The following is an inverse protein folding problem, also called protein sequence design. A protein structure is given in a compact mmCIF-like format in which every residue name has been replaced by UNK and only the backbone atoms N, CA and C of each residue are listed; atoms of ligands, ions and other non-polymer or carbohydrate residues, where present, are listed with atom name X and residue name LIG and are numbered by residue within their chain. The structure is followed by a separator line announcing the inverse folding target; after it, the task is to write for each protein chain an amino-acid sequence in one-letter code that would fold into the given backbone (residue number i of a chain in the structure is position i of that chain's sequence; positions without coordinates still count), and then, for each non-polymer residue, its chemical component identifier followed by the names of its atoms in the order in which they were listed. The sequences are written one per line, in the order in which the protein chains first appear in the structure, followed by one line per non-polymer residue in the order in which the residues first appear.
data_IF_414577383540
#
_entry.id   IF_414577383540
#
_cell.length_a   1.000
_cell.length_b   1.000
_cell.length_c   1.000
_cell.angle_alpha   90.00
_cell.angle_beta   90.00
_cell.angle_gamma   90.00
#
_symmetry.space_group_name_H-M   'P 1'
#
loop_
_entity.id
_entity.type
_entity.pdbx_description
1 polymer ?
#
# COMPACT_ATOMS: atom_id res chain seq x y z
N UNK A 1 49.72 -34.85 6.55
CA UNK A 1 48.11 -35.13 7.12
C UNK A 1 47.75 -34.07 7.54
N UNK A 2 47.45 -33.12 6.86
CA UNK A 2 47.07 -31.68 7.01
C UNK A 2 45.82 -30.46 7.40
N UNK A 3 45.75 -30.69 8.89
CA UNK A 3 44.23 -29.98 9.53
C UNK A 3 43.98 -29.11 8.77
N UNK A 4 42.99 -28.84 7.99
CA UNK A 4 41.98 -27.76 7.61
C UNK A 4 41.33 -26.92 8.66
N UNK A 5 41.86 -26.14 9.30
CA UNK A 5 41.13 -25.34 10.35
C UNK A 5 39.93 -24.64 9.66
N UNK A 6 38.82 -24.86 9.89
CA UNK A 6 37.84 -24.28 9.50
C UNK A 6 37.48 -22.68 9.95
N UNK A 7 37.37 -22.11 9.49
CA UNK A 7 37.38 -20.68 9.68
C UNK A 7 35.86 -20.57 10.26
N UNK A 8 35.94 -20.01 11.34
CA UNK A 8 34.27 -19.77 11.88
C UNK A 8 33.90 -18.31 11.11
N UNK A 9 33.02 -18.22 10.16
CA UNK A 9 32.81 -16.66 9.70
C UNK A 9 31.98 -16.06 11.55
N UNK A 10 32.89 -14.73 11.39
CA UNK A 10 31.88 -13.82 12.70
C UNK A 10 30.72 -13.41 11.91
N UNK A 11 29.60 -14.11 12.63
CA UNK A 11 28.12 -13.37 12.72
C UNK A 11 28.16 -12.02 12.43
N UNK A 12 27.84 -11.75 11.72
CA UNK A 12 27.92 -9.63 11.57
C UNK A 12 26.33 -9.71 12.45
N UNK A 13 26.28 -9.34 13.59
CA UNK A 13 25.18 -9.01 14.13
C UNK A 13 24.73 -8.04 13.42
N UNK A 14 23.46 -8.17 13.08
CA UNK A 14 22.63 -6.87 12.34
C UNK A 14 22.51 -6.13 12.48
N UNK A 15 22.61 -4.83 12.25
CA UNK A 15 22.02 -4.00 12.60
C UNK A 15 20.94 -3.78 13.15
N UNK A 16 20.23 -2.90 14.32
CA UNK A 16 18.96 -3.05 14.77
C UNK A 16 18.01 -2.38 13.69
N UNK A 17 16.68 -2.76 13.54
CA UNK A 17 16.01 -2.23 12.49
C UNK A 17 15.89 -0.74 12.49
N UNK A 18 16.16 0.08 11.17
CA UNK A 18 15.51 1.36 11.84
C UNK A 18 13.92 1.67 12.03
N UNK A 19 14.13 2.66 13.09
CA UNK A 19 13.17 3.19 13.59
C UNK A 19 12.49 4.42 12.85
N UNK A 20 11.68 4.63 12.73
CA UNK A 20 10.62 6.44 12.84
C UNK A 20 10.73 6.72 14.05
N UNK A 21 11.26 8.35 14.21
CA UNK A 21 11.19 9.29 15.19
C UNK A 21 9.39 9.71 15.60
N UNK A 22 8.78 9.41 16.51
CA UNK A 22 7.37 9.80 16.81
C UNK A 22 7.49 11.32 15.90
N UNK A 23 8.72 12.13 16.07
CA UNK A 23 8.55 13.80 15.37
C UNK A 23 8.78 13.62 13.81
N UNK A 24 9.24 12.43 13.24
CA UNK A 24 8.69 12.41 11.48
C UNK A 24 7.19 12.01 11.32
N UNK A 25 6.76 11.08 12.02
CA UNK A 25 5.37 11.08 11.95
C UNK A 25 4.37 11.80 12.27
N UNK A 26 4.61 12.45 13.29
CA UNK A 26 3.58 13.73 12.99
C UNK A 26 4.11 15.17 12.67
N UNK A 27 4.46 14.71 12.28
CA UNK A 27 5.33 16.05 11.35
C UNK A 27 4.11 16.81 10.29
N UNK A 28 3.87 17.88 9.99
CA UNK A 28 2.80 18.58 8.67
C UNK A 28 3.66 18.77 7.62
N UNK A 29 5.31 19.10 8.03
CA UNK A 29 6.39 19.10 6.83
C UNK A 29 7.69 18.32 6.83
N UNK A 30 7.18 17.37 6.76
CA UNK A 30 9.04 16.25 6.61
C UNK A 30 9.96 17.13 6.22
N UNK A 31 10.84 17.51 6.46
CA UNK A 31 12.26 18.02 5.90
C UNK A 31 12.93 16.84 5.21
N UNK A 32 13.90 17.11 4.09
CA UNK A 32 14.88 16.22 3.65
C UNK A 32 15.00 15.16 4.94
N UNK A 33 16.02 15.57 5.31
CA UNK A 33 16.00 14.51 6.15
C UNK A 33 15.07 13.32 6.51
N UNK A 34 14.08 13.81 7.65
CA UNK A 34 12.52 13.02 7.57
C UNK A 34 12.53 12.19 6.25
N UNK A 35 12.37 12.93 5.25
CA UNK A 35 12.32 11.89 4.23
C UNK A 35 12.66 10.82 3.65
N UNK A 36 14.78 11.29 3.90
CA UNK A 36 15.73 10.21 3.65
C UNK A 36 15.47 9.19 4.90
N UNK A 37 14.85 9.27 6.09
CA UNK A 37 14.39 8.14 6.71
C UNK A 37 13.09 7.46 6.41
N UNK A 38 12.11 8.39 6.24
CA UNK A 38 11.42 7.24 5.94
C UNK A 38 12.11 6.49 5.03
N UNK A 39 12.75 7.11 3.83
CA UNK A 39 12.79 6.14 2.57
C UNK A 39 13.88 4.93 3.12
N UNK A 40 14.69 4.91 4.17
CA UNK A 40 15.42 4.12 4.80
C UNK A 40 14.29 3.24 5.49
N UNK A 41 13.72 3.59 5.87
CA UNK A 41 12.62 2.39 6.71
C UNK A 41 12.04 2.02 5.77
N UNK A 42 11.69 2.44 4.73
CA UNK A 42 10.14 1.52 3.55
C UNK A 42 11.23 0.84 2.96
N UNK A 43 12.66 0.98 2.45
CA UNK A 43 13.59 0.24 1.92
C UNK A 43 13.77 -1.16 2.43
N UNK A 44 14.24 -0.44 4.10
CA UNK A 44 14.22 -2.15 5.26
C UNK A 44 13.15 -3.13 4.80
N UNK A 45 12.07 -2.63 5.22
CA UNK A 45 10.61 -3.58 5.36
C UNK A 45 10.44 -3.87 3.91
N UNK A 46 10.67 -3.24 2.69
CA UNK A 46 9.69 -3.74 1.47
C UNK A 46 11.30 -4.60 1.29
N UNK A 47 12.32 -4.47 1.57
CA UNK A 47 13.54 -5.53 1.26
C UNK A 47 13.12 -7.08 1.63
N UNK A 48 12.32 -6.97 2.93
CA UNK A 48 12.25 -7.88 3.57
C UNK A 48 10.76 -8.61 3.34
N UNK A 49 9.70 -8.08 3.00
CA UNK A 49 8.92 -8.73 1.93
C UNK A 49 9.14 -9.63 1.16
N UNK A 50 10.38 -9.45 0.35
CA UNK A 50 10.95 -10.45 -0.53
C UNK A 50 11.70 -11.47 -0.50
N UNK A 51 12.08 -11.62 1.24
CA UNK A 51 12.82 -12.43 1.83
C UNK A 51 12.80 -14.33 1.51
N UNK A 52 11.36 -14.47 0.91
CA UNK A 52 10.97 -15.88 0.69
C UNK A 52 10.28 -16.32 1.42
N UNK A 53 10.68 -16.14 3.10
CA UNK A 53 10.51 -16.82 4.86
C UNK A 53 8.88 -16.14 4.80
N UNK A 54 7.63 -17.08 5.15
CA UNK A 54 6.32 -16.84 5.37
C UNK A 54 6.64 -15.28 6.67
N UNK A 55 7.10 -15.93 7.44
CA UNK A 55 7.12 -15.30 9.03
C UNK A 55 8.22 -14.07 9.01
N UNK A 56 9.01 -13.72 8.03
CA UNK A 56 9.46 -12.62 8.10
C UNK A 56 8.74 -11.82 6.77
N UNK A 57 7.90 -12.31 6.38
CA UNK A 57 6.84 -11.49 5.12
C UNK A 57 5.95 -10.84 6.10
N UNK A 58 5.42 -11.36 7.28
CA UNK A 58 4.57 -11.06 7.87
C UNK A 58 4.91 -10.21 9.17
N UNK A 59 5.88 -10.22 9.47
CA UNK A 59 7.23 -9.31 10.56
C UNK A 59 7.33 -7.75 9.26
N UNK A 60 7.54 -7.93 8.22
CA UNK A 60 7.74 -7.23 7.06
C UNK A 60 6.87 -6.64 7.12
N UNK A 61 5.37 -7.05 6.63
CA UNK A 61 4.04 -6.13 6.92
C UNK A 61 3.80 -5.24 8.15
N UNK A 62 4.21 -6.04 9.25
CA UNK A 62 3.85 -5.10 10.36
C UNK A 62 4.46 -3.98 10.86
N UNK A 63 5.70 -4.58 10.79
CA UNK A 63 7.07 -3.28 10.26
C UNK A 63 6.49 -2.16 9.62
N UNK A 64 6.17 -2.61 8.27
CA UNK A 64 5.87 -1.21 7.01
C UNK A 64 4.21 -0.50 7.51
N UNK A 65 3.27 -1.28 8.88
CA UNK A 65 2.65 -0.68 9.26
C UNK A 65 2.91 -0.04 9.95
N UNK A 66 3.65 -0.58 11.52
CA UNK A 66 3.37 -0.01 12.90
C UNK A 66 3.74 1.54 12.55
N UNK A 67 4.64 2.52 11.76
CA UNK A 67 4.14 3.63 11.88
C UNK A 67 2.80 4.47 11.19
N UNK A 68 2.86 3.67 10.66
CA UNK A 68 0.81 4.56 10.40
C UNK A 68 -0.27 4.46 11.21
N UNK A 69 0.06 3.21 12.19
CA UNK A 69 -1.34 3.24 13.79
C UNK A 69 -0.67 4.06 14.73
N UNK A 70 0.26 5.15 14.67
CA UNK A 70 0.77 5.79 15.92
C UNK A 70 -0.50 6.91 15.59
N UNK A 71 -0.20 7.48 16.88
CA UNK A 71 -1.08 8.08 17.30
C UNK A 71 -0.82 10.36 16.96
N UNK A 72 -1.55 10.82 16.29
CA UNK A 72 -1.22 11.63 15.53
C UNK A 72 -0.44 11.83 14.44
N UNK A 73 -0.27 10.87 13.69
CA UNK A 73 -0.13 10.23 12.05
C UNK A 73 -0.50 11.32 11.14
N UNK A 74 0.41 12.59 10.67
CA UNK A 74 -0.67 13.10 9.72
C UNK A 74 -0.37 13.20 8.62
N UNK A 75 -0.97 13.49 7.49
CA UNK A 75 -1.57 13.64 6.20
C UNK A 75 -0.21 13.89 5.15
N UNK A 76 0.87 14.80 5.45
CA UNK A 76 1.85 15.11 5.07
C UNK A 76 3.06 14.18 5.04
N UNK A 77 3.15 13.14 6.35
CA UNK A 77 3.63 12.14 6.71
C UNK A 77 3.28 10.91 5.79
N UNK A 78 2.00 10.39 5.80
CA UNK A 78 1.29 9.64 4.56
C UNK A 78 1.71 9.99 3.46
N UNK A 79 1.77 10.75 2.91
CA UNK A 79 2.21 11.30 1.43
C UNK A 79 3.87 10.96 0.99
N UNK A 80 4.25 11.27 2.16
CA UNK A 80 5.80 11.13 1.80
C UNK A 80 6.15 9.90 1.90
N UNK A 81 5.65 9.10 3.30
CA UNK A 81 5.59 7.83 3.30
C UNK A 81 4.96 6.82 2.01
N UNK A 82 3.85 7.27 1.06
CA UNK A 82 3.44 6.66 -0.04
C UNK A 82 4.48 7.07 -0.95
N UNK A 83 4.65 8.06 -1.28
CA UNK A 83 5.87 8.09 -2.28
C UNK A 83 7.16 7.60 -2.28
N UNK A 84 7.76 7.80 -1.17
CA UNK A 84 8.55 6.24 -0.94
C UNK A 84 8.48 4.85 -1.26
N UNK A 85 7.50 4.57 -0.38
CA UNK A 85 6.94 3.09 -1.34
C UNK A 85 6.79 2.81 -2.40
N UNK A 86 6.57 3.82 -3.44
CA UNK A 86 5.93 3.78 -4.74
C UNK A 86 7.39 4.31 -5.83
N UNK A 87 8.34 4.64 -5.36
CA UNK A 87 9.34 5.31 -5.54
C UNK A 87 10.87 3.76 -5.90
N UNK A 88 11.03 4.06 -7.14
CA UNK A 88 12.43 2.97 -7.45
C UNK A 88 14.08 3.63 -6.00
N UNK A 89 14.17 2.17 -5.37
CA UNK A 89 14.27 0.99 -6.04
C UNK A 89 13.66 0.04 -5.25
N UNK A 90 12.47 1.01 -4.31
CA UNK A 90 12.10 0.43 -3.26
C UNK A 90 10.84 -0.54 -3.83
N UNK A 91 9.65 0.32 -4.60
CA UNK A 91 8.83 -0.14 -5.17
C UNK A 91 7.82 -1.21 -5.01
N UNK A 92 6.73 -1.14 -3.83
CA UNK A 92 6.41 -2.33 -2.68
C UNK A 92 5.05 -3.12 -4.29
N UNK A 93 4.68 -2.42 -5.01
CA UNK A 93 4.08 -2.36 -6.03
C UNK A 93 4.37 -4.14 -7.14
N UNK A 94 5.42 -4.10 -7.05
CA UNK A 94 6.07 -5.08 -8.22
C UNK A 94 5.95 -6.47 -7.10
N UNK A 95 5.76 -6.33 -5.57
CA UNK A 95 5.06 -7.49 -5.18
C UNK A 95 3.81 -7.72 -5.53
N UNK A 96 3.08 -6.79 -5.67
CA UNK A 96 1.40 -7.13 -6.36
C UNK A 96 1.16 -7.78 -7.42
N UNK A 97 1.97 -7.06 -8.25
CA UNK A 97 2.46 -7.42 -9.82
C UNK A 97 2.89 -8.91 -9.79
N UNK A 98 4.06 -9.53 -8.91
CA UNK A 98 4.86 -10.60 -8.94
C UNK A 98 3.81 -11.72 -8.79
N UNK A 99 4.11 -12.94 -8.90
CA UNK A 99 3.75 -14.07 -9.08
C UNK A 99 3.17 -14.27 -7.34
N UNK A 100 4.33 -14.08 -6.70
CA UNK A 100 4.25 -14.82 -4.95
C UNK A 100 3.09 -14.27 -4.38
N UNK A 101 2.28 -15.24 -4.14
CA UNK A 101 1.14 -14.64 -3.57
C UNK A 101 0.58 -14.18 -2.17
N UNK A 102 1.77 -15.01 -0.99
CA UNK A 102 2.35 -14.37 0.27
C UNK A 102 2.56 -12.78 0.53
N UNK A 103 3.67 -12.55 -0.66
CA UNK A 103 4.23 -11.15 -0.26
C UNK A 103 3.20 -9.97 -1.30
N UNK A 104 2.57 -10.97 -2.29
CA UNK A 104 1.50 -9.86 -2.73
C UNK A 104 0.42 -9.59 -1.55
N UNK A 105 -0.21 -10.33 -0.98
CA UNK A 105 -1.34 -10.09 -0.33
C UNK A 105 -1.04 -9.27 1.03
N UNK A 106 0.33 -9.26 1.89
CA UNK A 106 0.92 -8.69 2.57
C UNK A 106 1.33 -7.08 1.52
N UNK A 107 1.81 -6.89 0.67
CA UNK A 107 1.62 -5.96 -0.13
C UNK A 107 0.63 -5.12 -0.26
N UNK A 108 -0.50 -5.70 -0.65
CA UNK A 108 -2.05 -5.46 -0.41
C UNK A 108 -2.55 -4.66 1.03
N UNK A 109 -2.55 -5.19 2.36
CA UNK A 109 -2.37 -4.72 3.52
C UNK A 109 -1.35 -3.89 3.77
N UNK A 110 -0.32 -3.71 3.39
CA UNK A 110 0.62 -2.12 3.59
C UNK A 110 -0.08 -1.26 2.97
N UNK A 111 -0.70 -0.98 1.50
CA UNK A 111 -1.07 -0.09 0.82
C UNK A 111 -2.43 0.30 1.40
N UNK A 112 -3.70 -0.81 1.66
CA UNK A 112 -4.61 -0.44 2.33
C UNK A 112 -4.75 0.70 3.21
N UNK A 113 -3.74 0.33 3.98
CA UNK A 113 -3.38 1.65 5.61
C UNK A 113 -2.56 2.86 5.33
N UNK A 114 -2.28 2.93 3.69
CA UNK A 114 -1.13 4.50 3.55
C UNK A 114 -2.76 5.33 3.54
N UNK A 115 -4.10 5.10 3.21
CA UNK A 115 -4.78 6.44 3.48
C UNK A 115 -4.71 7.16 2.20
N UNK A 116 -4.04 7.04 1.23
CA UNK A 116 -3.25 8.81 0.39
C UNK A 116 -3.96 8.26 -1.18
N UNK A 117 -4.19 9.12 -1.94
CA UNK A 117 -4.58 9.85 -2.85
C UNK A 117 -4.26 8.99 -3.96
N UNK A 118 -2.98 8.65 -4.03
CA UNK A 118 -2.10 7.54 -5.10
C UNK A 118 -2.04 6.46 -4.76
N UNK A 119 -1.88 5.87 -3.49
CA UNK A 119 -2.65 4.22 -3.07
C UNK A 119 -3.84 4.09 -3.33
N UNK A 120 -5.04 4.99 -3.46
CA UNK A 120 -6.18 4.49 -3.87
C UNK A 120 -6.04 4.61 -5.92
N UNK A 121 -5.36 5.27 -6.10
CA UNK A 121 -4.94 5.68 -8.18
C UNK A 121 -4.48 4.13 -7.73
N UNK A 122 -3.39 3.88 -7.53
CA UNK A 122 -2.89 2.31 -7.94
C UNK A 122 -3.65 1.47 -7.62
N UNK A 123 -4.53 1.05 -6.45
CA UNK A 123 -5.75 0.11 -6.02
C UNK A 123 -6.53 0.15 -7.33
N UNK A 124 -6.86 1.29 -7.76
CA UNK A 124 -8.34 1.53 -8.73
C UNK A 124 -7.62 1.17 -10.12
N UNK A 125 -6.50 1.46 -10.53
CA UNK A 125 -5.98 0.74 -11.65
C UNK A 125 -5.64 -0.64 -11.55
N UNK A 126 -5.13 -1.47 -10.35
CA UNK A 126 -5.19 -2.35 -10.41
C UNK A 126 -6.62 -3.70 -10.57
N UNK A 127 -7.66 -2.97 -10.13
CA UNK A 127 -8.63 -3.57 -9.95
C UNK A 127 -9.23 -3.21 -11.76
N UNK A 128 -9.06 -2.20 -12.12
CA UNK A 128 -9.25 -2.62 -13.60
C UNK A 128 -8.87 -3.72 -14.03
N UNK A 129 -9.63 -4.46 -15.10
CA UNK A 129 -8.55 -5.39 -16.20
C UNK A 129 -8.16 -4.96 -17.13
N UNK A 130 -8.71 -4.11 -17.93
CA UNK A 130 -8.35 -3.21 -19.27
C UNK A 130 -6.86 -2.33 -19.46
N UNK A 131 -6.82 -2.06 -17.85
CA UNK A 131 -5.27 -1.23 -17.16
C UNK A 131 -4.18 -2.10 -16.88
N UNK A 132 -4.39 -3.47 -16.08
CA UNK A 132 -3.72 -4.45 -15.89
C UNK A 132 -3.91 -5.70 -15.94
N UNK A 133 -4.15 -6.02 -17.61
CA UNK A 133 -4.32 -7.34 -17.61
C UNK A 133 -3.66 -8.37 -17.19
N UNK A 134 -2.47 -8.18 -16.86
CA UNK A 134 -1.40 -9.29 -16.57
C UNK A 134 -1.75 -9.85 -15.31
N UNK A 135 -2.50 -8.70 -14.27
CA UNK A 135 -3.19 -9.12 -12.85
C UNK A 135 -4.46 -10.20 -12.53
N UNK A 136 -4.20 -11.60 -12.28
CA UNK A 136 -5.05 -12.29 -12.35
C UNK A 136 -6.70 -11.71 -11.33
N UNK A 137 -7.21 -12.95 -11.59
CA UNK A 137 -8.73 -12.42 -10.69
C UNK A 137 -8.06 -11.92 -9.24
N UNK A 138 -7.67 -12.75 -8.38
CA UNK A 138 -6.92 -12.73 -7.01
C UNK A 138 -6.75 -11.55 -6.70
N UNK A 139 -5.62 -11.18 -7.81
CA UNK A 139 -4.74 -9.57 -7.58
C UNK A 139 -6.23 -8.79 -7.97
N UNK A 140 -6.85 -8.69 -8.60
CA UNK A 140 -8.07 -8.12 -8.88
C UNK A 140 -8.96 -7.86 -8.06
N UNK A 141 -9.58 -9.02 -7.57
CA UNK A 141 -10.11 -8.93 -5.98
C UNK A 141 -9.49 -8.02 -4.73
N UNK A 142 -7.98 -8.80 -4.66
CA UNK A 142 -7.49 -7.77 -3.89
C UNK A 142 -7.10 -6.06 -4.13
N UNK A 143 -7.27 -6.00 -4.61
CA UNK A 143 -6.83 -4.51 -5.45
C UNK A 143 -8.29 -3.64 -5.24
N UNK A 144 -9.85 -3.84 -5.48
CA UNK A 144 -10.70 -3.75 -5.46
C UNK A 144 -10.80 -3.73 -4.04
N UNK A 145 -10.92 -4.78 -3.26
CA UNK A 145 -10.84 -4.89 -1.76
C UNK A 145 -9.99 -3.42 -0.99
N UNK A 146 -9.00 -3.29 -1.31
CA UNK A 146 -8.23 -2.39 -1.17
C UNK A 146 -8.90 -0.94 -1.41
N UNK A 147 -8.52 -0.78 -2.51
CA UNK A 147 -9.61 0.35 -2.98
C UNK A 147 -10.94 0.99 -2.21
N UNK A 148 -11.68 -0.30 -1.38
CA UNK A 148 -12.37 0.12 -0.90
C UNK A 148 -12.31 0.31 0.79
N UNK A 149 -11.10 -0.15 1.13
CA UNK A 149 -10.86 -0.10 2.50
C UNK A 149 -10.34 2.01 2.43
N UNK A 150 -9.39 1.88 1.53
CA UNK A 150 -9.24 3.37 1.39
C UNK A 150 -10.55 4.37 1.87
N UNK A 151 -10.82 3.77 0.49
CA UNK A 151 -12.76 4.97 0.69
C UNK A 151 -13.19 5.09 1.73
N UNK A 152 -12.96 3.93 2.95
CA UNK A 152 -13.56 3.91 4.14
C UNK A 152 -13.03 4.96 5.04
N UNK A 153 -11.88 4.89 4.85
CA UNK A 153 -11.09 5.86 5.37
C UNK A 153 -10.96 6.97 5.39
N UNK A 154 -11.35 7.28 4.00
CA UNK A 154 -11.18 8.88 4.02
C UNK A 154 -12.97 9.35 5.15
N UNK A 155 -13.32 8.67 5.71
CA UNK A 155 -14.75 9.18 6.56
C UNK A 155 -13.78 9.92 7.64
N UNK A 156 -12.45 9.71 8.10
CA UNK A 156 -11.92 10.04 8.90
C UNK A 156 -10.49 10.82 9.33
N UNK A 157 -10.13 11.49 7.38
CA UNK A 157 -8.53 12.10 6.89
C UNK A 157 -9.11 12.94 6.16
N UNK A 158 -8.84 14.22 6.00
CA UNK A 158 -8.71 15.18 5.13
C UNK A 158 -7.17 14.37 3.84
N UNK A 159 -6.64 13.24 3.96
CA UNK A 159 -5.51 13.18 3.29
C UNK A 159 -5.59 12.86 1.51
N UNK A 160 -7.20 12.63 1.27
CA UNK A 160 -7.46 12.56 0.18
C UNK A 160 -8.68 13.52 -0.38
N UNK A 161 -8.16 14.27 -1.14
CA UNK A 161 -9.00 15.15 -1.57
C UNK A 161 -10.23 14.88 -2.58
N UNK A 162 -11.78 15.48 -2.06
CA UNK A 162 -12.69 15.18 -3.32
C UNK A 162 -12.70 14.47 -4.49
N UNK A 163 -11.93 15.79 -5.21
CA UNK A 163 -11.89 15.31 -6.84
C UNK A 163 -11.37 13.82 -7.24
N UNK A 164 -10.58 13.39 -6.08
CA UNK A 164 -9.65 11.98 -6.09
C UNK A 164 -10.55 11.03 -6.03
N UNK A 165 -11.66 10.81 -5.03
CA UNK A 165 -12.67 10.14 -4.80
C UNK A 165 -13.18 9.90 -5.95
N UNK A 166 -14.10 11.13 -6.36
CA UNK A 166 -15.17 11.30 -7.82
C UNK A 166 -13.97 10.57 -8.75
N UNK A 167 -12.68 10.73 -8.71
CA UNK A 167 -11.96 9.86 -10.06
C UNK A 167 -12.28 8.41 -9.99
N UNK A 168 -11.75 8.20 -8.29
CA UNK A 168 -11.67 6.89 -7.82
C UNK A 168 -12.99 6.21 -8.39
N UNK A 169 -13.70 6.71 -7.99
CA UNK A 169 -15.49 5.98 -8.21
C UNK A 169 -15.97 5.99 -9.97
N UNK A 170 -15.31 6.98 -9.97
CA UNK A 170 -15.91 6.80 -11.81
C UNK A 170 -14.89 5.61 -12.52
N UNK A 171 -13.74 5.58 -12.46
CA UNK A 171 -13.10 4.71 -12.38
C UNK A 171 -13.66 2.86 -12.32
N UNK A 172 -13.55 3.01 -10.89
CA UNK A 172 -14.39 1.86 -10.38
C UNK A 172 -15.45 1.06 -10.87
N UNK A 173 -16.61 2.63 -11.49
CA UNK A 173 -17.60 2.28 -12.00
C UNK A 173 -17.09 1.46 -13.47
N UNK A 174 -16.53 2.51 -14.61
CA UNK A 174 -15.97 2.02 -15.57
C UNK A 174 -15.20 0.90 -15.66
N UNK A 175 -14.94 -0.16 -14.46
CA UNK A 175 -13.80 -1.05 -14.28
C UNK A 175 -15.04 -2.44 -14.01
N UNK A 176 -15.55 -2.15 -13.17
CA UNK A 176 -17.41 -2.98 -12.52
C UNK A 176 -18.09 -3.33 -14.54
N UNK A 177 -18.14 -2.29 -15.41
CA UNK A 177 -18.57 -2.59 -16.26
C UNK A 177 -18.05 -3.81 -17.35
N UNK A 178 -16.62 -3.61 -17.37
CA UNK A 178 -15.89 -4.73 -18.08
C UNK A 178 -15.18 -5.80 -17.37
N UNK A 179 -15.73 -5.75 -16.07
CA UNK A 179 -15.13 -6.93 -15.24
C UNK A 179 -16.27 -8.15 -15.48
N UNK A 180 -15.56 -9.56 -16.17
CA UNK A 180 -15.86 -10.93 -16.28
C UNK A 180 -15.94 -11.36 -15.18
N UNK A 181 -15.81 -11.62 -14.11
CA UNK A 181 -15.50 -12.25 -12.79
C UNK A 181 -16.25 -11.51 -11.85
N UNK A 182 -17.39 -12.32 -11.61
CA UNK A 182 -18.31 -12.11 -10.63
C UNK A 182 -18.40 -11.38 -9.49
N UNK A 183 -17.05 -12.68 -9.12
CA UNK A 183 -16.43 -12.01 -7.44
C UNK A 183 -15.60 -11.07 -7.58
N UNK A 184 -15.00 -10.63 -8.32
CA UNK A 184 -14.26 -9.34 -8.67
C UNK A 184 -15.54 -7.96 -8.34
N UNK A 185 -16.19 -8.23 -9.54
CA UNK A 185 -17.79 -7.19 -9.88
C UNK A 185 -18.04 -6.77 -8.37
N UNK A 186 -18.50 -8.18 -7.59
CA UNK A 186 -18.45 -7.64 -6.24
C UNK A 186 -18.37 -7.07 -5.46
N UNK A 187 -16.61 -7.07 -5.87
CA UNK A 187 -15.62 -6.16 -4.82
C UNK A 187 -15.78 -5.03 -5.32
N UNK A 188 -15.79 -4.46 -6.53
CA UNK A 188 -15.57 -3.03 -7.22
C UNK A 188 -17.13 -2.54 -6.88
N UNK A 189 -18.41 -3.29 -6.25
CA UNK A 189 -19.47 -2.85 -6.08
C UNK A 189 -19.27 -2.51 -4.19
N UNK A 190 -18.66 -3.58 -3.71
CA UNK A 190 -18.70 -3.10 -2.66
C UNK A 190 -17.60 -2.03 -2.48
N UNK A 191 -16.65 -1.77 -3.02
CA UNK A 191 -15.51 -0.56 -3.16
C UNK A 191 -16.18 1.05 -3.04
N UNK A 192 -17.25 0.55 -4.45
CA UNK A 192 -18.34 2.24 -4.74
C UNK A 192 -19.25 2.44 -3.68
N UNK A 193 -19.87 1.10 -3.07
CA UNK A 193 -20.50 1.35 -1.85
C UNK A 193 -19.61 2.06 -0.69
N UNK A 194 -18.60 1.69 -0.65
CA UNK A 194 -17.67 2.84 0.91
C UNK A 194 -17.86 3.99 0.99
N UNK A 195 -18.20 4.55 -0.73
CA UNK A 195 -18.33 6.12 -0.73
C UNK A 195 -19.35 6.33 0.23
N UNK A 196 -19.46 7.53 1.38
CA UNK A 196 -19.96 8.42 2.06
C UNK A 196 -20.92 9.37 1.35
N UNK A 197 -22.50 8.56 1.10
CA UNK A 197 -23.83 8.81 -0.34
C UNK A 197 -23.58 10.43 -0.26
N UNK A 198 -22.89 11.39 0.09
CA UNK A 198 -23.64 13.08 0.29
C UNK A 198 -22.72 13.80 -0.74
N UNK A 199 -21.48 14.16 -0.75
CA UNK A 199 -21.10 14.08 -2.00
C UNK A 199 -21.05 13.35 -3.50
N UNK A 200 -20.51 12.28 -3.09
CA UNK A 200 -20.70 11.10 -4.27
C UNK A 200 -21.83 11.22 -4.87
N UNK A 201 -23.40 11.39 -4.21
CA UNK A 201 -24.48 11.57 -4.36
C UNK A 201 -25.07 12.45 -5.30
N UNK A 202 -24.22 13.92 -5.08
CA UNK A 202 -24.27 15.23 -5.57
C UNK A 202 -23.84 15.58 -6.98
N UNK A 203 -22.43 14.53 -6.64
CA UNK A 203 -21.82 14.14 -8.23
C UNK A 203 -22.48 13.23 -8.79
N UNK A 204 -23.05 12.27 -8.92
CA UNK A 204 -23.88 11.40 -9.83
C UNK A 204 -25.20 11.59 -10.03
N UNK A 205 -25.50 12.20 -9.52
CA UNK A 205 -27.29 12.80 -9.74
C UNK A 205 -27.45 14.17 -10.27
N UNK A 206 -25.96 14.58 -10.18
CA UNK A 206 -25.84 16.28 -10.12
C UNK A 206 -25.43 16.67 -11.37
N UNK A 207 -25.43 15.58 -12.57
CA UNK A 207 -25.02 15.86 -14.42
C UNK A 207 -26.31 16.10 -14.55
#
# INVERSE_FOLDING_TARGET
MTLLVVGSRPSSAAAPPPTLPPEVTTSNAPSPADVDLIVAYCKDGVSRLGSGDFREVEKARDFLLAPLNLPGVTGAFRHAYTKALFSRPIDILRYIDGPQPHPRINAFRVIENLGTGDALDAMVERADSSRRPSLDVGGRLWAARAAGTILRSTRNSDVIVPSKISKAVRALGSAAEREPDVNVLRRQFDALGAVNTTEARNELVGA
#
